data_IF_374270320115
#
_entry.id   IF_374270320115
#
_cell.length_a   1.000
_cell.length_b   1.000
_cell.length_c   1.000
_cell.angle_alpha   90.00
_cell.angle_beta   90.00
_cell.angle_gamma   90.00
#
_symmetry.space_group_name_H-M   'P 1'
#
loop_
_entity.id
_entity.type
_entity.pdbx_description
1 polymer ?
#
# COMPACT_ATOMS: atom_id res chain seq x y z
N UNK A 1 -26.91 8.15 5.63
CA UNK A 1 -26.14 8.85 4.62
C UNK A 1 -25.66 7.46 3.93
N UNK A 2 -25.74 7.50 2.59
CA UNK A 2 -25.65 6.70 1.39
C UNK A 2 -24.24 7.01 1.59
N UNK A 3 -23.46 6.24 1.54
CA UNK A 3 -21.74 5.75 1.61
C UNK A 3 -21.65 6.10 -0.13
N UNK A 4 -20.72 7.20 -0.28
CA UNK A 4 -20.32 7.06 -1.84
C UNK A 4 -19.56 5.65 -2.26
N UNK A 5 -19.93 6.05 -3.76
CA UNK A 5 -19.39 4.31 -4.41
C UNK A 5 -17.79 4.34 -4.09
N UNK A 6 -17.07 5.31 -4.46
CA UNK A 6 -15.70 5.31 -4.20
C UNK A 6 -15.32 5.88 -3.07
N UNK A 7 -16.31 5.62 -1.90
CA UNK A 7 -15.23 5.55 -0.42
C UNK A 7 -15.73 4.10 -0.50
N UNK A 8 -16.54 3.15 -0.61
CA UNK A 8 -16.78 1.87 -0.53
C UNK A 8 -15.35 1.45 -1.55
N UNK A 9 -15.45 1.45 -2.76
CA UNK A 9 -14.29 1.21 -3.53
C UNK A 9 -12.72 0.96 -2.93
N UNK A 10 -12.17 2.25 -2.19
CA UNK A 10 -11.69 3.08 -1.64
C UNK A 10 -11.16 1.92 -0.80
N UNK A 11 -12.25 1.57 0.58
CA UNK A 11 -12.38 0.92 1.46
C UNK A 11 -11.81 -0.30 1.31
N UNK A 12 -12.25 -1.11 -0.20
CA UNK A 12 -12.10 -2.19 -0.30
C UNK A 12 -10.49 -2.25 -1.25
N UNK A 13 -10.41 -1.82 -1.93
CA UNK A 13 -8.39 -1.27 -2.02
C UNK A 13 -7.76 -0.98 -1.37
N UNK A 14 -7.99 -0.31 0.09
CA UNK A 14 -6.66 -0.66 0.97
C UNK A 14 -7.26 -1.89 1.87
N UNK A 15 -8.09 -2.60 2.30
CA UNK A 15 -8.35 -3.84 2.56
C UNK A 15 -7.67 -4.69 1.77
N UNK A 16 -7.60 -4.63 0.39
CA UNK A 16 -6.77 -5.60 -0.91
C UNK A 16 -4.99 -5.55 -0.62
N UNK A 17 -4.79 -3.93 -0.25
CA UNK A 17 -3.47 -3.19 -0.58
C UNK A 17 -2.98 -4.36 1.22
N UNK A 18 -3.69 -4.06 1.81
CA UNK A 18 -3.29 -5.17 3.38
C UNK A 18 -3.00 -6.20 3.23
N UNK A 19 -3.86 -6.95 2.79
CA UNK A 19 -3.43 -8.58 2.60
C UNK A 19 -2.49 -8.54 1.44
N UNK A 20 -2.12 -8.06 0.49
CA UNK A 20 -0.80 -8.25 -0.60
C UNK A 20 0.16 -7.94 0.10
N UNK A 21 0.53 -7.02 1.29
CA UNK A 21 1.44 -6.63 2.30
C UNK A 21 1.82 -7.72 3.26
N UNK A 22 0.86 -8.88 3.49
CA UNK A 22 0.87 -9.59 4.09
C UNK A 22 1.65 -10.90 3.38
N UNK A 23 0.98 -11.42 2.48
CA UNK A 23 1.34 -12.07 1.26
C UNK A 23 2.54 -12.08 0.91
N UNK A 24 3.07 -10.47 0.87
CA UNK A 24 4.30 -10.20 0.24
C UNK A 24 5.69 -10.32 1.32
N UNK A 25 5.13 -10.40 2.71
CA UNK A 25 5.70 -11.22 3.97
C UNK A 25 6.34 -12.67 3.96
N UNK A 26 7.26 -12.64 5.07
CA UNK A 26 7.46 -13.97 5.44
C UNK A 26 6.23 -15.19 5.98
N UNK A 27 4.88 -13.85 6.41
CA UNK A 27 3.96 -14.88 7.52
C UNK A 27 3.00 -15.56 5.85
N UNK A 28 3.20 -14.94 4.36
CA UNK A 28 2.57 -15.53 2.90
C UNK A 28 3.98 -16.39 2.38
N UNK A 29 4.08 -15.81 1.34
CA UNK A 29 5.04 -15.97 0.48
C UNK A 29 6.81 -15.73 0.43
N UNK A 30 7.18 -14.93 1.01
CA UNK A 30 8.11 -14.63 1.39
C UNK A 30 9.09 -15.65 2.01
N UNK A 31 10.29 -16.32 1.18
CA UNK A 31 11.02 -18.00 1.42
C UNK A 31 12.55 -17.01 1.36
N UNK A 32 12.71 -15.87 1.36
CA UNK A 32 14.03 -15.42 1.28
C UNK A 32 14.71 -15.63 2.69
N UNK A 33 15.49 -15.78 3.17
CA UNK A 33 15.96 -16.00 4.86
C UNK A 33 16.21 -14.43 5.06
N UNK A 34 16.02 -13.52 6.45
CA UNK A 34 16.50 -12.58 6.87
C UNK A 34 18.10 -12.30 6.79
N UNK A 35 18.66 -13.36 6.90
CA UNK A 35 20.15 -13.50 6.41
C UNK A 35 20.67 -12.70 4.93
N UNK A 36 20.03 -13.05 4.00
CA UNK A 36 20.44 -12.41 2.68
C UNK A 36 19.60 -11.05 2.05
N UNK A 37 19.25 -10.01 3.58
CA UNK A 37 18.77 -9.07 3.37
C UNK A 37 20.15 -7.96 3.54
N UNK A 38 19.86 -6.83 2.62
CA UNK A 38 20.63 -6.22 2.27
C UNK A 38 20.27 -4.55 3.27
N UNK A 39 21.31 -4.06 3.78
CA UNK A 39 20.92 -2.83 4.52
C UNK A 39 20.13 -1.93 4.16
N UNK A 40 20.13 -1.96 2.88
CA UNK A 40 18.88 -0.92 2.16
C UNK A 40 17.60 -1.67 2.57
N UNK A 41 17.35 -3.20 2.41
CA UNK A 41 16.37 -3.99 2.61
C UNK A 41 15.78 -3.70 4.03
N UNK A 42 16.55 -3.19 4.75
CA UNK A 42 16.39 -3.09 6.15
C UNK A 42 15.63 -1.50 6.44
N UNK A 43 16.17 -0.62 5.59
CA UNK A 43 15.87 0.79 5.47
C UNK A 43 14.31 0.48 5.05
N UNK A 44 13.84 -0.72 4.08
CA UNK A 44 12.53 -0.83 3.20
C UNK A 44 11.11 -1.10 4.14
N UNK A 45 12.07 -2.22 5.03
CA UNK A 45 11.35 -2.86 6.59
C UNK A 45 10.42 -1.75 6.84
N UNK A 46 10.96 -0.63 7.11
CA UNK A 46 10.50 0.67 7.98
C UNK A 46 9.37 1.67 7.02
N UNK A 47 9.58 1.40 5.23
CA UNK A 47 8.81 1.97 4.57
C UNK A 47 7.59 1.05 4.79
N UNK A 48 7.74 -0.15 4.49
CA UNK A 48 6.70 -1.09 4.31
C UNK A 48 5.61 -0.98 5.71
N UNK A 49 5.96 -0.59 6.63
CA UNK A 49 5.63 -0.89 8.05
C UNK A 49 4.89 0.60 8.50
N UNK A 50 5.73 1.72 7.81
CA UNK A 50 4.57 2.82 7.81
C UNK A 50 3.72 3.07 6.79
N UNK A 51 4.30 2.38 5.25
CA UNK A 51 2.18 2.35 4.78
C UNK A 51 1.73 1.78 4.59
N UNK A 52 1.88 0.22 5.34
CA UNK A 52 0.98 -0.35 6.26
C UNK A 52 0.48 0.27 7.27
N UNK A 53 0.44 1.11 7.93
CA UNK A 53 0.21 1.44 9.41
C UNK A 53 -1.23 2.90 8.80
N UNK A 54 -0.44 3.57 7.60
CA UNK A 54 -0.91 4.73 7.16
C UNK A 54 -2.54 4.13 6.40
N UNK A 55 -2.14 2.84 5.63
CA UNK A 55 -3.24 2.32 5.18
C UNK A 55 -4.49 1.75 6.06
N UNK A 56 -4.19 1.55 7.02
CA UNK A 56 -4.91 0.82 8.03
C UNK A 56 -5.34 1.97 8.64
N UNK A 57 -4.81 3.40 9.07
CA UNK A 57 -5.23 4.32 9.87
C UNK A 57 -6.42 5.05 9.03
N UNK A 58 -6.06 5.02 7.64
CA UNK A 58 -7.08 5.52 6.50
C UNK A 58 -8.26 4.60 6.47
N UNK A 59 -7.67 3.42 6.43
CA UNK A 59 -9.24 2.47 6.30
C UNK A 59 -10.22 2.82 7.78
N UNK A 60 -9.67 2.87 8.75
CA UNK A 60 -10.55 3.12 10.67
C UNK A 60 -11.11 4.29 10.17
N UNK A 61 -10.48 5.59 9.46
CA UNK A 61 -11.04 6.85 9.45
C UNK A 61 -11.90 7.28 8.50
N UNK A 62 -11.60 6.21 7.32
CA UNK A 62 -12.57 6.38 6.06
C UNK A 62 -13.38 7.00 6.08
N UNK A 63 -14.64 6.31 7.30
CA UNK A 63 -15.89 6.99 7.18
C UNK A 63 -16.44 8.02 8.38
N UNK A 64 -15.50 8.48 9.08
CA UNK A 64 -15.77 9.26 10.06
C UNK A 64 -14.62 10.74 9.33
N UNK A 65 -13.42 10.80 8.98
CA UNK A 65 -12.81 11.79 8.53
C UNK A 65 -12.25 11.36 7.15
N UNK A 66 -12.96 11.47 6.38
CA UNK A 66 -12.71 11.10 4.72
C UNK A 66 -11.72 11.63 3.76
N UNK A 67 -11.55 13.32 4.23
CA UNK A 67 -10.48 13.67 4.09
C UNK A 67 -9.18 13.45 4.21
N UNK A 68 -9.22 12.95 5.71
CA UNK A 68 -7.64 12.95 6.16
C UNK A 68 -7.24 11.45 5.93
N UNK A 69 -8.69 10.56 6.13
CA UNK A 69 -8.46 9.26 5.24
C UNK A 69 -7.60 9.05 3.98
N UNK A 70 -8.27 9.90 2.88
CA UNK A 70 -8.34 9.92 1.39
C UNK A 70 -6.39 10.34 1.41
N UNK A 71 -6.07 11.46 2.41
CA UNK A 71 -5.08 12.00 2.36
C UNK A 71 -4.29 10.88 3.31
N UNK A 72 -4.02 10.33 4.30
CA UNK A 72 -3.39 8.90 4.32
C UNK A 72 -3.38 7.65 3.54
N UNK A 73 -4.35 7.45 2.87
CA UNK A 73 -3.79 6.60 1.65
C UNK A 73 -3.24 7.31 0.63
N UNK A 74 -3.02 8.29 -0.18
CA UNK A 74 -2.54 8.85 -1.17
C UNK A 74 -0.60 8.88 -0.14
N UNK A 75 -0.29 9.22 0.86
CA UNK A 75 0.98 9.16 1.10
C UNK A 75 1.24 7.40 1.15
N UNK A 76 0.55 6.97 1.82
CA UNK A 76 0.51 5.52 2.44
C UNK A 76 1.37 4.57 0.59
N UNK A 77 -0.15 4.80 -0.11
CA UNK A 77 0.35 4.65 -1.98
C UNK A 77 1.78 4.64 -2.22
N UNK A 78 1.64 5.80 -2.12
CA UNK A 78 3.51 6.75 -2.62
C UNK A 78 4.55 5.97 -2.07
N UNK A 79 4.52 5.74 -0.55
CA UNK A 79 5.71 4.91 0.17
C UNK A 79 5.95 3.88 -0.16
N UNK A 80 4.52 2.80 -0.25
CA UNK A 80 4.53 1.44 -0.70
C UNK A 80 4.86 1.25 -2.15
N UNK A 81 5.14 2.31 -3.21
CA UNK A 81 6.15 2.07 -4.41
C UNK A 81 7.44 1.36 -3.83
N UNK A 82 7.96 1.95 -2.72
CA UNK A 82 9.55 1.97 -2.78
C UNK A 82 10.04 0.40 -2.53
N UNK A 83 9.26 0.06 -1.80
CA UNK A 83 9.91 -1.40 -1.46
C UNK A 83 9.21 -2.46 -3.00
N UNK A 84 8.72 -2.17 -3.54
CA UNK A 84 8.31 -2.84 -5.00
C UNK A 84 9.95 -2.54 -5.83
N UNK A 85 9.95 -1.45 -5.87
CA UNK A 85 10.48 -1.30 -6.62
C UNK A 85 12.62 -1.68 -6.45
N UNK A 86 12.45 -1.32 -4.69
CA UNK A 86 13.83 -2.12 -4.60
C UNK A 86 14.31 -3.45 -4.31
N UNK A 87 13.39 -4.33 -4.08
CA UNK A 87 13.46 -5.72 -4.48
C UNK A 87 13.94 -6.16 -5.93
N UNK A 88 12.57 -5.47 -6.62
CA UNK A 88 12.87 -5.67 -8.51
C UNK A 88 14.53 -5.02 -8.98
N UNK A 89 14.65 -4.44 -7.94
CA UNK A 89 16.38 -3.94 -8.49
C UNK A 89 17.51 -4.79 -8.02
N UNK A 90 17.16 -5.62 -7.36
CA UNK A 90 17.72 -6.53 -6.31
C UNK A 90 18.78 -5.63 -5.20
N UNK A 91 18.08 -4.48 -5.03
CA UNK A 91 18.66 -3.81 -3.52
C UNK A 91 17.84 -4.58 -2.69
N UNK A 92 17.48 -5.31 -2.48
CA UNK A 92 16.50 -6.17 -1.14
C UNK A 92 17.66 -6.82 -0.38
N UNK A 93 17.33 -7.93 -1.27
CA UNK A 93 17.99 -9.42 -1.34
C UNK A 93 19.34 -9.42 -2.21
N UNK A 94 20.43 -10.72 -1.72
CA UNK A 94 21.04 -11.08 -2.35
C UNK A 94 20.47 -12.06 -3.46
N UNK A 95 19.61 -12.82 -3.05
CA UNK A 95 18.69 -14.25 -3.57
C UNK A 95 17.59 -13.27 -4.41
N UNK A 96 17.74 -13.65 -5.83
CA UNK A 96 16.73 -13.37 -7.02
C UNK A 96 15.23 -13.90 -6.07
N UNK A 97 14.22 -13.08 -6.63
CA UNK A 97 13.25 -12.31 -6.28
C UNK A 97 12.07 -13.77 -6.44
N UNK A 98 11.31 -14.40 -5.06
CA UNK A 98 10.36 -15.88 -6.12
C UNK A 98 9.60 -15.31 -6.38
N UNK A 99 9.40 -16.40 -7.81
CA UNK A 99 8.23 -16.03 -8.68
C UNK A 99 6.73 -15.87 -7.67
N UNK A 100 6.55 -16.14 -6.82
CA UNK A 100 5.26 -15.55 -6.51
C UNK A 100 5.24 -14.48 -5.59
N UNK A 101 5.83 -13.80 -5.01
CA UNK A 101 6.77 -12.48 -4.62
C UNK A 101 6.57 -11.39 -5.97
N UNK A 102 7.37 -11.79 -6.62
CA UNK A 102 7.29 -10.79 -8.44
C UNK A 102 5.90 -11.24 -9.07
N UNK A 103 5.31 -11.69 -8.72
CA UNK A 103 3.45 -11.79 -9.77
C UNK A 103 2.98 -10.96 -8.55
N UNK A 104 2.76 -11.17 -7.23
CA UNK A 104 2.14 -10.66 -6.37
C UNK A 104 2.71 -8.64 -5.98
N UNK A 105 4.01 -8.67 -5.88
CA UNK A 105 4.39 -7.14 -6.40
C UNK A 105 4.06 -6.78 -7.84
N UNK A 106 3.88 -6.93 -8.97
CA UNK A 106 2.92 -6.90 -9.94
C UNK A 106 1.16 -6.00 -9.50
N UNK A 107 1.11 -6.90 -9.02
CA UNK A 107 0.00 -7.45 -8.67
C UNK A 107 -0.36 -5.96 -7.74
N UNK A 108 0.39 -5.65 -6.99
CA UNK A 108 0.50 -4.55 -5.90
C UNK A 108 0.84 -3.30 -6.46
N UNK A 109 1.95 -3.15 -7.23
CA UNK A 109 1.81 -1.82 -8.31
C UNK A 109 0.35 -1.64 -8.75
N UNK A 110 -0.70 -2.64 -9.32
CA UNK A 110 -1.93 -2.52 -9.94
C UNK A 110 -3.01 -1.70 -8.82
N UNK A 111 -2.84 -2.26 -7.59
CA UNK A 111 -3.64 -1.93 -6.70
C UNK A 111 -3.10 -0.41 -5.86
N UNK A 112 -2.36 -0.62 -5.75
CA UNK A 112 -1.33 1.16 -5.50
C UNK A 112 -1.52 1.93 -6.18
N UNK A 113 -1.92 1.88 -7.76
CA UNK A 113 -2.34 2.62 -8.23
C UNK A 113 -3.98 2.94 -8.56
N UNK A 114 -4.65 1.92 -8.16
CA UNK A 114 -5.96 1.78 -8.40
C UNK A 114 -6.40 2.64 -7.00
N UNK A 115 -5.36 2.21 -6.08
CA UNK A 115 -5.86 2.49 -4.45
C UNK A 115 -5.43 4.71 -4.21
N UNK A 116 -4.37 5.08 -4.74
CA UNK A 116 -4.28 6.45 -5.36
C UNK A 116 -5.39 6.81 -6.23
N UNK A 117 -5.56 6.71 -7.06
CA UNK A 117 -6.86 6.94 -8.08
C UNK A 117 -7.75 7.55 -7.11
N UNK A 118 -8.36 6.52 -6.65
CA UNK A 118 -9.38 6.32 -5.54
C UNK A 118 -9.39 6.99 -4.59
N UNK A 119 -8.50 7.14 -3.89
CA UNK A 119 -7.68 8.17 -2.66
C UNK A 119 -7.85 9.80 -3.32
N UNK A 120 -7.55 10.01 -4.30
CA UNK A 120 -7.36 11.66 -4.69
C UNK A 120 -8.72 11.80 -4.99
N UNK A 121 -9.49 11.08 -6.08
CA UNK A 121 -11.03 11.26 -6.20
C UNK A 121 -11.99 11.42 -4.83
N UNK A 122 -11.75 10.50 -3.58
CA UNK A 122 -12.22 10.70 -2.39
C UNK A 122 -11.99 11.92 -1.75
N UNK A 123 -10.46 12.15 -2.16
CA UNK A 123 -10.11 13.72 -1.40
C UNK A 123 -10.87 14.73 -2.31
N UNK A 124 -11.21 14.61 -3.70
CA UNK A 124 -11.34 15.86 -4.12
C UNK A 124 -12.81 15.79 -3.82
N UNK A 125 -13.34 15.17 -3.55
CA UNK A 125 -15.08 14.96 -3.51
C UNK A 125 -15.21 15.29 -1.72
N UNK A 126 -14.40 15.26 -1.61
CA UNK A 126 -14.69 15.72 0.50
C UNK A 126 -14.61 17.30 0.29
N UNK A 127 -13.99 18.12 -0.92
CA UNK A 127 -14.32 19.61 -0.65
C UNK A 127 -15.57 20.07 -0.86
N UNK A 128 -15.58 20.84 -0.01
CA UNK A 128 -17.27 21.57 0.10
C UNK A 128 -16.62 22.41 -1.41
N UNK A 129 -17.18 22.80 -2.60
CA UNK A 129 -17.62 24.01 -3.63
C UNK A 129 -17.49 24.93 -2.83
N UNK A 130 -16.55 26.46 -3.38
CA UNK A 130 -16.90 27.38 -2.97
C UNK A 130 -18.39 28.05 -3.20
N UNK A 131 -19.09 28.61 -2.06
CA UNK A 131 -20.63 28.95 -2.58
C UNK A 131 -19.92 30.32 -2.95
#
# INVERSE_FOLDING_TARGET
>A
MRLSRNVVALAVALAVNVALIILLTPLGFETRPATDLKTVGYIAIGTIFAGLILDVASFALLFRRVRLASSLAIVGSILLFFPIFGDQTGSFFSLPIPPVIHTLEYIDVVVLLVSLFLAWKVYRESHPSPS
#
